data_IF_731870745773
#
_entry.id   IF_731870745773
#
_cell.length_a   1.000
_cell.length_b   1.000
_cell.length_c   1.000
_cell.angle_alpha   90.00
_cell.angle_beta   90.00
_cell.angle_gamma   90.00
#
_symmetry.space_group_name_H-M   'P 1'
#
loop_
_entity.id
_entity.type
_entity.pdbx_description
1 polymer ?
#
# COMPACT_ATOMS: atom_id res chain seq x y z
N UNK A 1 -32.06 62.36 19.83
CA UNK A 1 -32.68 61.49 18.38
C UNK A 1 -31.18 61.08 18.00
N UNK A 2 -30.45 62.06 17.86
CA UNK A 2 -28.68 61.39 17.09
C UNK A 2 -28.31 60.53 17.80
N UNK A 3 -28.10 60.70 18.77
CA UNK A 3 -27.00 60.25 19.85
C UNK A 3 -27.90 58.91 20.20
N UNK A 4 -29.19 58.93 19.97
CA UNK A 4 -29.92 57.48 20.52
C UNK A 4 -29.43 56.82 19.74
N UNK A 5 -30.02 57.12 18.03
CA UNK A 5 -29.45 56.61 16.69
C UNK A 5 -28.10 55.72 16.79
N UNK A 6 -27.31 56.51 17.17
CA UNK A 6 -25.81 55.94 17.31
C UNK A 6 -25.70 54.85 18.27
N UNK A 7 -26.53 55.14 19.51
CA UNK A 7 -25.97 54.02 20.05
C UNK A 7 -27.24 52.82 20.14
N UNK A 8 -28.01 52.87 19.51
CA UNK A 8 -28.56 51.37 18.96
C UNK A 8 -27.86 50.89 18.07
N UNK A 9 -27.21 51.71 16.96
CA UNK A 9 -26.08 51.32 15.72
C UNK A 9 -25.50 50.75 17.08
N UNK A 10 -24.54 50.74 17.86
CA UNK A 10 -23.47 50.07 18.45
C UNK A 10 -23.91 49.05 19.24
N UNK A 11 -25.28 48.99 19.96
CA UNK A 11 -25.73 48.12 20.57
C UNK A 11 -26.60 46.99 19.56
N UNK A 12 -26.37 47.37 18.64
CA UNK A 12 -27.05 45.97 17.37
C UNK A 12 -25.54 45.17 17.38
N UNK A 13 -25.04 46.05 16.78
CA UNK A 13 -23.21 45.42 16.10
C UNK A 13 -22.67 44.48 17.25
N UNK A 14 -23.03 45.24 18.37
CA UNK A 14 -22.32 44.06 19.88
C UNK A 14 -23.12 43.01 20.05
N UNK A 15 -24.46 43.17 19.90
CA UNK A 15 -25.34 42.11 20.31
C UNK A 15 -24.91 40.82 18.93
N UNK A 16 -24.80 41.47 17.72
CA UNK A 16 -24.56 40.77 16.36
C UNK A 16 -23.39 40.05 16.50
N UNK A 17 -22.56 40.74 16.92
CA UNK A 17 -20.97 39.95 17.41
C UNK A 17 -20.74 38.85 18.73
N UNK A 18 -21.84 38.97 19.58
CA UNK A 18 -21.98 38.53 20.35
C UNK A 18 -22.13 37.18 20.21
N UNK A 19 -23.68 37.19 19.20
CA UNK A 19 -24.38 35.62 18.74
C UNK A 19 -23.29 34.99 17.69
N UNK A 20 -22.29 35.99 17.11
CA UNK A 20 -21.46 35.64 16.12
C UNK A 20 -20.21 34.21 16.83
N UNK A 21 -19.74 35.30 18.10
CA UNK A 21 -18.78 34.56 18.82
C UNK A 21 -19.45 33.52 19.35
N UNK A 22 -20.76 33.57 20.27
CA UNK A 22 -21.79 32.58 20.53
C UNK A 22 -21.48 31.12 19.65
N UNK A 23 -21.88 31.53 18.50
CA UNK A 23 -22.20 30.33 17.35
C UNK A 23 -20.34 29.64 16.74
N UNK A 24 -19.67 30.60 16.63
CA UNK A 24 -18.20 29.96 16.59
C UNK A 24 -17.53 29.17 17.61
N UNK A 25 -17.80 29.61 19.06
CA UNK A 25 -17.95 28.44 19.92
C UNK A 25 -18.61 27.29 20.57
N UNK A 26 -19.84 27.56 20.03
CA UNK A 26 -20.84 26.30 19.69
C UNK A 26 -20.17 25.44 18.67
N UNK A 27 -19.59 25.51 17.43
CA UNK A 27 -19.07 25.05 16.59
C UNK A 27 -17.60 24.12 17.18
N UNK A 28 -16.60 24.74 17.57
CA UNK A 28 -15.38 24.88 17.92
C UNK A 28 -15.75 23.83 19.30
N UNK A 29 -16.48 24.03 20.08
CA UNK A 29 -16.69 22.58 21.01
C UNK A 29 -17.68 21.46 20.48
N UNK A 30 -18.53 21.45 19.81
CA UNK A 30 -18.68 20.02 19.13
C UNK A 30 -17.68 19.43 17.95
N UNK A 31 -17.00 20.54 17.51
CA UNK A 31 -15.87 19.94 16.68
C UNK A 31 -14.85 19.12 18.03
N UNK A 32 -14.74 19.55 19.39
CA UNK A 32 -13.68 18.86 20.20
C UNK A 32 -14.67 18.02 20.51
N UNK A 33 -15.65 17.97 20.59
CA UNK A 33 -16.04 16.51 20.66
C UNK A 33 -16.07 15.83 20.51
N UNK A 34 -16.55 15.69 18.79
CA UNK A 34 -15.74 14.62 17.78
C UNK A 34 -14.86 14.22 17.57
N UNK A 35 -13.73 15.23 18.37
CA UNK A 35 -12.28 14.56 18.04
C UNK A 35 -12.10 13.50 19.30
N UNK A 36 -12.58 14.10 20.58
CA UNK A 36 -12.10 13.37 21.66
C UNK A 36 -13.05 11.71 21.45
N UNK A 37 -14.66 12.02 20.63
CA UNK A 37 -14.91 10.91 20.78
C UNK A 37 -14.27 9.78 19.86
N UNK A 38 -13.45 10.41 18.80
CA UNK A 38 -12.83 9.29 17.48
C UNK A 38 -11.68 8.39 18.26
N UNK A 39 -11.29 9.53 18.73
CA UNK A 39 -9.72 9.56 19.74
C UNK A 39 -10.35 8.42 20.87
N UNK A 40 -10.86 8.52 22.01
CA UNK A 40 -11.98 7.37 22.37
C UNK A 40 -12.16 5.94 21.70
N UNK A 41 -12.89 6.22 20.89
CA UNK A 41 -13.35 5.09 19.78
C UNK A 41 -11.51 4.22 18.98
N UNK A 42 -10.87 5.28 18.72
CA UNK A 42 -9.81 4.65 18.37
C UNK A 42 -9.00 3.79 19.28
N UNK A 43 -8.74 4.45 20.70
CA UNK A 43 -7.85 4.22 21.47
C UNK A 43 -8.76 3.04 22.83
N UNK A 44 -10.05 2.67 22.62
CA UNK A 44 -10.46 1.94 23.28
C UNK A 44 -10.56 0.36 22.26
N UNK A 45 -10.22 0.87 21.44
CA UNK A 45 -10.69 -0.57 20.56
C UNK A 45 -9.46 -1.14 20.21
N UNK A 46 -8.36 -0.57 20.04
CA UNK A 46 -6.72 -0.80 20.71
C UNK A 46 -6.37 -1.68 21.78
N UNK A 47 -7.31 -1.27 22.59
CA UNK A 47 -7.30 -1.53 24.54
C UNK A 47 -7.71 -2.90 24.23
N UNK A 48 -8.93 -2.94 23.96
CA UNK A 48 -9.41 -4.48 23.79
C UNK A 48 -8.88 -5.34 22.76
N UNK A 49 -8.50 -5.09 21.34
CA UNK A 49 -7.51 -5.34 20.96
C UNK A 49 -6.73 -6.48 21.66
N UNK A 50 -5.32 -5.92 22.61
CA UNK A 50 -4.82 -6.08 23.03
C UNK A 50 -4.89 -6.90 24.25
N UNK A 51 -6.15 -6.58 24.65
CA UNK A 51 -6.35 -7.47 25.96
C UNK A 51 -6.85 -9.20 25.42
N UNK A 52 -7.82 -8.94 24.51
CA UNK A 52 -8.39 -10.63 23.62
C UNK A 52 -6.67 -10.82 23.34
N UNK A 53 -5.58 -10.04 22.77
CA UNK A 53 -5.06 -10.55 22.52
C UNK A 53 -3.43 -11.26 23.62
N UNK A 54 -3.82 -10.85 24.93
CA UNK A 54 -3.62 -11.63 26.05
C UNK A 54 -3.77 -12.51 26.60
N UNK A 55 -5.44 -11.97 26.44
CA UNK A 55 -5.75 -13.39 27.31
C UNK A 55 -6.24 -14.55 26.28
N UNK A 56 -6.00 -14.40 24.78
CA UNK A 56 -5.65 -15.58 23.97
C UNK A 56 -4.27 -16.10 24.01
N UNK A 57 -3.06 -15.87 24.09
CA UNK A 57 -1.69 -15.69 24.51
C UNK A 57 -1.95 -16.65 25.68
N UNK A 58 -2.27 -16.13 26.52
CA UNK A 58 -2.37 -16.52 27.84
C UNK A 58 -2.93 -18.11 28.44
N UNK A 59 -3.98 -18.06 27.29
CA UNK A 59 -4.85 -19.04 26.91
C UNK A 59 -4.12 -20.54 26.81
N UNK A 60 -3.67 -20.01 25.59
CA UNK A 60 -2.54 -20.95 24.58
C UNK A 60 -1.69 -21.01 25.59
N UNK A 61 -0.87 -20.56 26.58
CA UNK A 61 0.45 -20.91 27.47
C UNK A 61 0.14 -22.02 28.48
N UNK A 62 -0.84 -22.20 28.88
CA UNK A 62 -1.81 -23.43 30.07
C UNK A 62 -1.83 -24.07 29.17
N UNK A 63 -1.62 -24.82 27.49
CA UNK A 63 -1.34 -25.97 27.04
C UNK A 63 -0.09 -26.52 26.35
N UNK A 64 1.00 -26.07 26.93
CA UNK A 64 2.56 -26.92 26.25
C UNK A 64 3.23 -26.73 27.65
N UNK A 65 3.26 -27.61 28.35
CA UNK A 65 4.27 -27.93 29.25
C UNK A 65 4.30 -29.63 28.87
N UNK A 66 5.26 -30.04 27.96
CA UNK A 66 6.06 -31.18 28.13
C UNK A 66 7.12 -31.16 26.68
N UNK A 67 8.07 -31.23 27.43
CA UNK A 67 9.45 -31.27 26.46
C UNK A 67 9.49 -31.43 24.93
N UNK A 68 10.22 -31.10 24.28
CA UNK A 68 11.09 -31.20 22.84
C UNK A 68 11.29 -30.34 21.81
N UNK A 69 12.87 -30.53 21.89
CA UNK A 69 13.78 -30.06 20.81
C UNK A 69 13.46 -28.84 19.98
N UNK A 70 14.47 -27.99 19.89
CA UNK A 70 15.02 -26.93 19.21
C UNK A 70 15.22 -26.98 17.55
N UNK A 71 14.69 -26.49 17.09
CA UNK A 71 14.78 -26.36 15.16
C UNK A 71 13.71 -27.14 14.68
N UNK A 72 12.69 -26.76 14.54
CA UNK A 72 11.73 -26.92 13.33
C UNK A 72 11.20 -25.13 12.95
N UNK A 73 11.71 -24.45 11.78
CA UNK A 73 10.95 -23.48 11.84
C UNK A 73 9.84 -23.63 11.01
N UNK A 74 8.40 -23.91 11.58
CA UNK A 74 7.22 -23.49 10.89
C UNK A 74 7.42 -22.61 9.72
N UNK A 75 7.67 -22.85 8.36
CA UNK A 75 7.46 -22.27 6.93
C UNK A 75 5.67 -21.39 7.62
N UNK A 76 5.92 -19.73 7.91
CA UNK A 76 4.92 -19.12 7.82
C UNK A 76 4.01 -19.17 6.39
N UNK A 77 2.93 -19.98 6.70
CA UNK A 77 1.82 -19.57 5.49
C UNK A 77 1.13 -18.40 6.51
N UNK A 78 1.07 -17.50 6.38
CA UNK A 78 0.36 -16.44 7.34
C UNK A 78 -0.18 -15.09 6.56
N UNK A 79 0.36 -15.34 5.43
CA UNK A 79 0.24 -13.86 4.65
C UNK A 79 -1.32 -13.94 4.05
N UNK A 80 -1.83 -14.68 4.52
CA UNK A 80 -3.26 -14.89 3.73
C UNK A 80 -4.47 -14.42 4.66
N UNK A 81 -4.42 -14.53 6.03
CA UNK A 81 -5.59 -13.82 6.53
C UNK A 81 -5.91 -12.61 7.35
N UNK A 82 -4.57 -11.84 6.95
CA UNK A 82 -4.30 -10.47 7.03
C UNK A 82 -5.59 -9.92 5.79
N UNK A 83 -5.64 -10.24 4.67
CA UNK A 83 -6.42 -10.00 3.84
C UNK A 83 -7.99 -10.10 3.67
N UNK A 84 -8.33 -11.68 4.12
CA UNK A 84 -9.35 -11.74 4.85
C UNK A 84 -10.23 -11.26 5.89
N UNK A 85 -9.26 -10.84 7.06
CA UNK A 85 -9.95 -10.19 8.16
C UNK A 85 -10.42 -8.79 7.60
N UNK A 86 -9.27 -8.10 6.96
CA UNK A 86 -9.97 -6.44 6.40
C UNK A 86 -10.85 -6.64 5.51
N UNK A 87 -11.29 -7.33 4.36
CA UNK A 87 -12.55 -7.58 3.26
C UNK A 87 -13.73 -8.07 4.30
N UNK A 88 -13.62 -8.78 5.05
CA UNK A 88 -14.78 -8.78 6.01
C UNK A 88 -14.73 -7.49 7.60
N UNK A 89 -13.71 -7.24 7.94
CA UNK A 89 -14.25 -5.62 8.62
C UNK A 89 -14.49 -4.41 7.78
N UNK A 90 -13.62 -4.54 5.96
CA UNK A 90 -15.12 -3.39 5.76
C UNK A 90 -16.61 -3.93 4.95
N UNK A 91 -16.46 -5.43 5.13
CA UNK A 91 -18.15 -5.70 4.76
C UNK A 91 -19.08 -5.44 5.81
N UNK A 92 -18.21 -5.21 6.84
CA UNK A 92 -18.87 -5.51 8.24
C UNK A 92 -19.48 -3.72 8.62
N UNK A 93 -18.30 -3.19 8.17
CA UNK A 93 -18.65 -1.69 8.17
C UNK A 93 -19.59 -0.65 7.25
N UNK A 94 -20.41 -1.22 6.52
CA UNK A 94 -21.06 -0.51 5.99
C UNK A 94 -22.22 -1.84 5.99
N UNK A 95 -24.05 -1.25 5.37
CA UNK A 95 -24.99 -2.10 4.61
C UNK A 95 -24.48 -2.98 4.04
N UNK A 96 -24.59 -4.14 4.11
CA UNK A 96 -24.08 -5.20 2.84
C UNK A 96 -25.45 -4.73 1.41
N UNK A 97 -24.75 -5.18 0.19
CA UNK A 97 -25.54 -4.91 -1.07
C UNK A 97 -26.89 -5.37 -0.45
N UNK A 98 -26.95 -6.36 -0.23
CA UNK A 98 -28.29 -6.78 -0.31
C UNK A 98 -29.20 -6.36 1.03
N UNK A 99 -28.58 -5.77 2.07
CA UNK A 99 -29.51 -4.89 3.20
C UNK A 99 -29.89 -3.78 2.64
N UNK A 100 -29.27 -2.87 1.27
CA UNK A 100 -28.95 -2.02 0.63
C UNK A 100 -30.26 -2.13 -0.18
N UNK A 101 -30.70 -3.22 -1.12
CA UNK A 101 -31.46 -3.42 -1.57
C UNK A 101 -32.56 -3.13 -0.89
N UNK A 102 -33.01 -4.11 0.08
CA UNK A 102 -34.10 -4.41 1.08
C UNK A 102 -34.40 -3.62 1.64
N UNK A 103 -33.32 -2.32 1.96
CA UNK A 103 -33.76 -1.03 2.35
C UNK A 103 -34.43 -0.30 1.28
N UNK A 104 -33.69 -0.41 -0.04
CA UNK A 104 -34.70 0.32 -0.68
C UNK A 104 -36.10 -0.20 -0.96
N UNK A 105 -36.18 -1.54 -1.27
CA UNK A 105 -37.14 -2.11 -1.53
C UNK A 105 -38.48 -1.87 -0.32
N UNK A 106 -37.83 -1.73 0.99
CA UNK A 106 -39.37 -1.38 2.09
C UNK A 106 -39.21 0.00 1.81
N UNK A 107 -38.24 1.07 1.73
CA UNK A 107 -39.22 2.25 1.35
C UNK A 107 -39.86 2.34 0.20
N UNK A 108 -39.72 1.73 -1.25
CA UNK A 108 -40.23 2.24 -2.57
C UNK A 108 -41.85 1.36 -1.71
N UNK A 109 -42.13 0.41 -0.70
CA UNK A 109 -43.28 -0.38 0.09
C UNK A 109 -44.05 1.20 0.72
N UNK A 110 -43.66 1.46 1.54
CA UNK A 110 -43.66 2.44 1.95
C UNK A 110 -44.28 3.84 1.15
N UNK A 111 -42.91 4.58 0.20
CA UNK A 111 -43.87 5.64 -1.00
C UNK A 111 -45.42 4.78 -1.14
N UNK A 112 -45.11 3.27 -2.00
CA UNK A 112 -46.17 3.14 -2.41
C UNK A 112 -47.72 2.79 -1.31
N UNK A 113 -47.57 2.45 0.00
CA UNK A 113 -48.39 2.69 0.79
C UNK A 113 -48.90 3.90 1.67
N UNK A 114 -48.38 5.22 1.01
CA UNK A 114 -48.94 6.28 1.38
C UNK A 114 -49.92 6.91 0.08
N UNK A 115 -49.98 6.07 -0.49
CA UNK A 115 -51.06 6.81 -1.93
C UNK A 115 -51.62 6.04 -1.57
N UNK A 116 -53.17 6.99 -1.11
CA UNK A 116 -54.08 6.29 -0.95
C UNK A 116 -55.29 5.76 -1.80
N UNK A 117 -55.97 4.49 -1.92
CA UNK A 117 -56.81 3.90 -3.12
C UNK A 117 -58.00 5.14 -3.20
N UNK A 118 -58.08 5.05 -4.91
CA UNK A 118 -58.83 6.04 -5.63
C UNK A 118 -60.41 5.85 -5.10
N UNK A 119 -60.28 4.67 -4.98
CA UNK A 119 -61.99 4.32 -4.88
C UNK A 119 -62.49 4.92 -3.07
N UNK A 120 -62.14 5.25 -2.75
CA UNK A 120 -61.95 6.01 -1.17
C UNK A 120 -62.25 7.24 -0.77
N UNK A 121 -61.95 7.93 -2.04
CA UNK A 121 -62.01 9.72 -1.55
C UNK A 121 -62.65 10.63 -2.59
N UNK A 122 -63.13 11.49 -1.77
CA UNK A 122 -64.31 12.01 -2.49
C UNK A 122 -63.44 13.23 -3.65
N UNK A 123 -63.65 13.41 -4.31
CA UNK A 123 -63.25 14.15 -5.63
C UNK A 123 -62.55 15.65 -4.92
N UNK A 124 -62.91 15.86 -3.97
CA UNK A 124 -62.30 17.24 -3.77
C UNK A 124 -61.12 17.12 -3.08
N UNK A 125 -60.82 16.26 -1.62
CA UNK A 125 -60.10 15.89 -1.56
C UNK A 125 -58.86 15.08 -2.59
N UNK A 126 -59.46 13.98 -3.63
CA UNK A 126 -58.39 13.57 -4.68
C UNK A 126 -57.45 15.19 -5.46
N UNK A 127 -58.72 15.82 -5.86
CA UNK A 127 -57.43 16.99 -6.34
C UNK A 127 -56.85 17.86 -4.90
N UNK A 128 -56.65 17.61 -4.12
CA UNK A 128 -55.61 18.21 -3.06
C UNK A 128 -54.97 17.54 -2.87
N UNK A 129 -54.86 15.88 -3.16
CA UNK A 129 -53.45 14.72 -3.10
C UNK A 129 -53.12 14.71 -4.08
N UNK A 130 -53.59 15.19 -5.34
CA UNK A 130 -52.72 15.54 -6.75
C UNK A 130 -51.90 16.57 -6.72
N UNK A 131 -52.40 17.73 -5.92
CA UNK A 131 -51.42 18.86 -5.39
C UNK A 131 -50.41 18.42 -4.84
N UNK A 132 -50.50 17.75 -3.68
CA UNK A 132 -49.48 17.71 -2.39
C UNK A 132 -48.71 16.75 -3.37
N UNK A 133 -49.11 15.65 -4.49
CA UNK A 133 -48.36 15.03 -4.53
C UNK A 133 -47.01 15.39 -5.94
N UNK A 134 -47.87 16.26 -6.69
CA UNK A 134 -46.82 17.35 -7.46
C UNK A 134 -45.86 17.83 -6.91
N UNK A 135 -46.47 19.00 -5.94
CA UNK A 135 -45.11 19.09 -4.92
C UNK A 135 -44.15 18.61 -4.69
N UNK A 136 -44.58 17.23 -3.96
CA UNK A 136 -43.66 16.32 -3.72
C UNK A 136 -42.72 16.08 -4.48
N UNK A 137 -43.03 15.70 -5.74
CA UNK A 137 -42.46 15.46 -6.85
C UNK A 137 -41.54 16.37 -7.14
N UNK A 138 -41.53 17.36 -7.56
CA UNK A 138 -41.13 18.51 -7.82
C UNK A 138 -39.43 18.89 -6.90
N UNK A 139 -40.05 18.68 -5.52
CA UNK A 139 -39.16 18.97 -4.37
C UNK A 139 -38.00 17.70 -4.53
N UNK A 140 -38.71 16.63 -4.75
CA UNK A 140 -37.72 15.15 -5.30
C UNK A 140 -36.47 15.66 -5.89
N UNK A 141 -37.40 16.05 -7.47
CA UNK A 141 -36.14 16.08 -8.95
C UNK A 141 -35.64 17.09 -8.59
N UNK A 142 -35.66 18.42 -7.84
CA UNK A 142 -35.08 19.33 -7.42
C UNK A 142 -34.18 19.05 -6.34
N UNK A 143 -34.15 18.37 -5.49
CA UNK A 143 -32.93 17.51 -4.23
C UNK A 143 -32.35 16.92 -5.29
N UNK A 144 -33.03 15.57 -6.51
CA UNK A 144 -32.03 14.75 -6.86
C UNK A 144 -30.83 15.22 -7.85
N UNK A 145 -31.29 16.08 -8.36
CA UNK A 145 -30.23 17.50 -9.11
C UNK A 145 -29.19 17.58 -8.61
N UNK A 146 -29.26 18.12 -7.30
CA UNK A 146 -28.39 18.64 -6.17
C UNK A 146 -27.81 17.72 -6.10
N UNK A 147 -28.07 16.07 -5.73
CA UNK A 147 -27.45 15.27 -5.38
C UNK A 147 -26.40 14.44 -6.68
N UNK A 148 -27.20 14.67 -7.36
CA UNK A 148 -26.32 14.03 -8.93
C UNK A 148 -24.87 15.20 -8.77
N UNK A 149 -25.67 16.19 -8.98
CA UNK A 149 -24.25 17.12 -9.00
C UNK A 149 -22.99 17.02 -8.02
N UNK A 150 -23.50 16.74 -6.57
CA UNK A 150 -22.61 16.42 -5.54
C UNK A 150 -21.78 14.84 -6.46
N UNK A 151 -22.57 14.24 -6.52
CA UNK A 151 -22.07 12.91 -6.62
C UNK A 151 -20.94 13.13 -8.23
N UNK A 152 -21.13 14.09 -9.31
CA UNK A 152 -20.55 14.03 -10.00
C UNK A 152 -19.14 14.60 -9.48
N UNK A 153 -19.35 15.67 -8.58
CA UNK A 153 -18.47 16.02 -7.67
C UNK A 153 -17.38 15.02 -7.51
N UNK A 154 -18.07 14.39 -6.59
CA UNK A 154 -17.37 13.23 -5.71
C UNK A 154 -16.18 12.62 -6.89
N UNK A 155 -16.91 12.05 -7.84
CA UNK A 155 -15.90 11.14 -8.56
C UNK A 155 -15.12 11.86 -9.23
N UNK A 156 -14.97 13.04 -9.48
CA UNK A 156 -14.15 13.89 -9.97
C UNK A 156 -12.66 13.87 -9.57
N UNK A 157 -13.41 14.44 -7.79
CA UNK A 157 -12.43 14.39 -6.85
C UNK A 157 -11.56 12.77 -6.40
N UNK A 158 -12.22 11.49 -6.77
CA UNK A 158 -12.24 10.54 -6.43
C UNK A 158 -11.09 10.19 -7.64
N UNK A 159 -11.44 10.44 -8.61
CA UNK A 159 -10.30 10.52 -10.17
C UNK A 159 -9.31 11.20 -9.60
N UNK A 160 -9.24 12.08 -9.73
CA UNK A 160 -7.88 13.28 -9.25
C UNK A 160 -6.96 12.63 -8.37
N UNK A 161 -7.46 12.13 -7.00
CA UNK A 161 -6.77 11.37 -6.27
C UNK A 161 -5.96 10.31 -6.40
N UNK A 162 -6.66 9.22 -7.25
CA UNK A 162 -6.33 7.98 -7.66
C UNK A 162 -5.10 8.80 -8.87
N UNK A 163 -5.33 9.41 -9.36
CA UNK A 163 -4.02 9.64 -10.81
C UNK A 163 -3.28 10.36 -9.89
N UNK A 164 -2.95 11.55 -9.16
CA UNK A 164 -2.18 11.87 -7.93
C UNK A 164 -1.34 10.63 -7.32
N UNK A 165 -2.13 9.88 -7.03
CA UNK A 165 -1.80 8.38 -6.01
C UNK A 165 -0.72 7.79 -6.95
N UNK A 166 -1.40 7.25 -8.25
CA UNK A 166 -0.35 6.80 -9.48
C UNK A 166 1.02 7.39 -9.57
N UNK A 167 0.53 8.91 -9.33
CA UNK A 167 2.07 9.84 -9.95
C UNK A 167 3.25 9.68 -9.15
N UNK A 168 2.50 9.42 -7.50
CA UNK A 168 3.58 9.58 -6.25
C UNK A 168 4.28 8.31 -6.60
N UNK A 169 3.42 7.46 -7.14
CA UNK A 169 3.98 5.74 -6.47
C UNK A 169 4.89 5.94 -7.94
N UNK A 170 4.81 6.30 -9.16
CA UNK A 170 5.93 6.31 -9.97
C UNK A 170 6.84 7.41 -10.05
N UNK A 171 6.39 8.03 -9.45
CA UNK A 171 7.68 8.86 -8.99
C UNK A 171 8.86 8.46 -7.36
N UNK A 172 7.62 7.71 -6.78
CA UNK A 172 8.80 6.73 -5.66
C UNK A 172 9.53 5.82 -6.28
N UNK A 173 9.33 4.80 -7.49
CA UNK A 173 9.82 3.80 -8.27
C UNK A 173 10.55 4.70 -9.39
N UNK A 174 10.75 5.91 -9.58
CA UNK A 174 11.38 6.54 -10.87
C UNK A 174 12.81 6.67 -9.76
N UNK A 175 12.79 6.81 -8.96
CA UNK A 175 14.16 7.09 -8.02
C UNK A 175 14.68 5.66 -7.51
N UNK A 176 14.11 4.35 -7.85
CA UNK A 176 14.39 3.26 -7.73
C UNK A 176 14.83 2.52 -9.34
N UNK A 177 15.29 3.24 -9.87
CA UNK A 177 16.04 2.55 -11.26
C UNK A 177 15.26 1.47 -11.71
N UNK A 178 14.20 1.15 -11.85
CA UNK A 178 13.27 -0.17 -12.06
C UNK A 178 12.47 0.31 -12.88
N UNK A 179 12.61 -0.91 -14.40
CA UNK A 179 11.56 -0.64 -15.38
C UNK A 179 10.52 -0.88 -15.51
N UNK A 180 9.40 0.73 -15.51
CA UNK A 180 7.83 0.53 -15.06
C UNK A 180 7.56 -0.51 -15.88
N UNK A 181 7.79 -1.34 -17.06
CA UNK A 181 7.19 -2.22 -17.65
C UNK A 181 7.09 -4.00 -16.63
N UNK A 182 8.53 -3.80 -16.05
CA UNK A 182 8.60 -5.15 -14.70
C UNK A 182 7.93 -4.70 -13.68
N UNK A 183 7.23 -3.48 -13.35
CA UNK A 183 6.91 -3.10 -11.79
C UNK A 183 5.28 -3.39 -12.54
N UNK A 184 4.29 -4.29 -12.56
CA UNK A 184 3.14 -4.39 -13.24
C UNK A 184 2.90 -5.75 -13.58
N UNK A 185 3.94 -6.55 -13.48
CA UNK A 185 3.71 -8.26 -14.02
C UNK A 185 3.42 -8.76 -12.62
N UNK A 186 2.12 -9.59 -12.52
CA UNK A 186 1.94 -10.96 -12.23
C UNK A 186 3.12 -11.62 -11.71
N UNK A 187 4.24 -11.33 -12.29
CA UNK A 187 5.68 -12.44 -11.95
C UNK A 187 6.34 -11.49 -11.49
N UNK A 188 7.51 -12.17 -10.89
CA UNK A 188 8.68 -11.23 -10.35
C UNK A 188 9.32 -10.46 -11.85
N UNK A 189 10.12 -9.38 -11.60
CA UNK A 189 10.62 -9.00 -12.63
C UNK A 189 12.36 -10.07 -13.02
N UNK A 190 12.06 -9.83 -14.58
CA UNK A 190 13.19 -10.97 -15.28
C UNK A 190 14.33 -10.56 -15.08
N UNK A 191 15.06 -11.74 -14.53
CA UNK A 191 16.63 -11.84 -13.87
C UNK A 191 17.56 -11.45 -15.08
N UNK A 192 18.10 -10.64 -15.75
CA UNK A 192 19.30 -10.92 -16.81
C UNK A 192 20.19 -11.96 -16.27
N UNK A 193 20.29 -13.05 -16.73
CA UNK A 193 21.18 -14.19 -16.97
C UNK A 193 22.56 -13.94 -16.97
N UNK A 194 22.38 -13.12 -18.23
CA UNK A 194 23.53 -12.90 -19.17
C UNK A 194 23.97 -11.59 -18.76
N UNK A 195 25.23 -11.14 -18.49
CA UNK A 195 25.97 -9.66 -18.08
C UNK A 195 26.09 -9.05 -20.10
N UNK A 196 26.18 -7.64 -19.43
CA UNK A 196 25.98 -7.18 -21.02
C UNK A 196 27.45 -6.98 -21.60
N UNK A 197 28.26 -7.86 -20.20
CA UNK A 197 29.99 -7.84 -20.82
C UNK A 197 29.87 -8.80 -21.52
N UNK A 198 29.25 -10.10 -21.16
CA UNK A 198 29.75 -11.58 -21.47
C UNK A 198 29.16 -11.32 -23.64
N UNK A 199 28.63 -10.33 -23.93
CA UNK A 199 28.56 -9.69 -25.51
C UNK A 199 29.88 -9.13 -25.64
N UNK A 200 30.80 -9.01 -25.08
CA UNK A 200 32.08 -8.45 -25.87
C UNK A 200 32.61 -9.35 -26.89
N UNK A 201 32.62 -8.65 -28.32
CA UNK A 201 33.39 -9.12 -29.26
C UNK A 201 34.80 -9.46 -28.75
N UNK A 202 35.67 -10.31 -28.71
CA UNK A 202 36.80 -10.17 -28.26
C UNK A 202 37.83 -9.69 -29.34
N UNK A 203 38.35 -8.69 -29.22
CA UNK A 203 39.23 -8.05 -30.28
C UNK A 203 40.26 -8.12 -30.63
N UNK A 204 40.94 -9.39 -29.48
CA UNK A 204 42.12 -9.46 -30.12
C UNK A 204 42.69 -10.73 -31.39
N UNK A 205 43.64 -10.55 -31.91
CA UNK A 205 43.97 -11.68 -32.88
C UNK A 205 44.10 -13.26 -32.68
N UNK A 206 44.16 -13.94 -33.39
CA UNK A 206 43.85 -15.45 -32.99
C UNK A 206 45.19 -15.74 -32.09
N UNK A 207 46.10 -15.19 -32.77
CA UNK A 207 47.33 -15.52 -31.81
C UNK A 207 46.99 -15.05 -30.38
N UNK A 208 47.17 -14.30 -30.08
CA UNK A 208 46.78 -13.79 -28.76
C UNK A 208 45.61 -14.02 -27.76
N UNK A 209 44.61 -15.07 -29.16
CA UNK A 209 43.30 -15.36 -28.01
C UNK A 209 43.74 -16.72 -27.75
N UNK A 210 44.64 -17.36 -28.44
CA UNK A 210 45.29 -18.65 -28.17
C UNK A 210 46.59 -18.67 -26.95
N UNK A 211 46.96 -17.62 -27.20
CA UNK A 211 48.25 -17.60 -25.95
C UNK A 211 47.45 -17.57 -24.38
N UNK A 212 46.42 -17.89 -24.55
CA UNK A 212 45.73 -17.26 -23.42
C UNK A 212 45.39 -18.77 -22.53
N UNK A 213 45.55 -19.43 -23.41
CA UNK A 213 44.96 -21.07 -23.25
C UNK A 213 46.57 -21.66 -23.36
N UNK A 214 47.30 -21.28 -23.94
CA UNK A 214 48.65 -22.44 -24.00
C UNK A 214 50.03 -22.01 -22.57
N UNK A 215 49.69 -21.16 -22.27
CA UNK A 215 50.55 -20.95 -20.89
C UNK A 215 49.64 -21.50 -19.45
N UNK A 216 49.99 -22.29 -18.36
CA UNK A 216 49.39 -22.75 -17.47
C UNK A 216 48.69 -21.13 -16.64
N UNK A 217 50.23 -19.86 -16.75
CA UNK A 217 49.39 -18.87 -16.31
C UNK A 217 49.14 -18.38 -16.99
N UNK A 218 47.97 -18.50 -17.82
CA UNK A 218 46.88 -17.17 -18.32
C UNK A 218 46.64 -16.50 -17.84
N UNK A 219 46.52 -15.33 -17.47
CA UNK A 219 45.52 -14.91 -16.86
C UNK A 219 44.62 -14.04 -18.22
N UNK A 220 43.79 -13.72 -17.67
CA UNK A 220 42.73 -12.65 -18.79
C UNK A 220 42.87 -11.36 -18.74
N UNK A 221 43.67 -10.96 -19.42
CA UNK A 221 44.04 -9.53 -19.88
C UNK A 221 42.94 -8.67 -20.64
N UNK A 222 42.17 -8.31 -19.69
CA UNK A 222 41.23 -7.43 -20.18
C UNK A 222 41.73 -6.03 -20.84
N UNK A 223 41.08 -5.79 -21.53
CA UNK A 223 41.47 -4.24 -22.29
C UNK A 223 41.17 -2.99 -20.96
N UNK A 224 42.40 -2.53 -20.36
CA UNK A 224 42.56 -1.08 -19.71
C UNK A 224 42.86 -1.72 -18.09
N UNK A 225 43.21 -3.37 -17.86
CA UNK A 225 43.26 -4.02 -16.98
C UNK A 225 44.94 -4.27 -16.65
N UNK A 226 45.72 -3.62 -15.57
CA UNK A 226 47.32 -3.96 -15.85
C UNK A 226 47.37 -5.07 -15.45
N UNK A 227 48.19 -6.37 -16.09
CA UNK A 227 48.48 -7.14 -16.30
C UNK A 227 48.69 -8.01 -14.61
N UNK A 228 48.22 -8.67 -13.99
CA UNK A 228 48.87 -9.50 -12.96
C UNK A 228 50.33 -9.23 -12.43
N UNK A 229 50.70 -8.63 -11.13
CA UNK A 229 51.87 -9.10 -10.92
C UNK A 229 52.43 -9.90 -11.12
N UNK A 230 54.23 -10.27 -11.37
CA UNK A 230 55.05 -11.28 -11.84
C UNK A 230 54.85 -12.25 -10.43
N UNK A 231 54.44 -13.05 -9.99
CA UNK A 231 54.67 -14.35 -9.02
C UNK A 231 56.04 -14.72 -9.26
N UNK A 232 57.17 -14.29 -8.11
CA UNK A 232 58.64 -14.48 -8.56
C UNK A 232 58.51 -15.35 -7.40
N UNK A 233 58.69 -17.11 -7.30
CA UNK A 233 58.91 -18.24 -6.61
C UNK A 233 60.71 -18.24 -6.46
N UNK A 234 60.96 -17.94 -5.05
CA UNK A 234 62.54 -18.12 -4.71
C UNK A 234 62.70 -19.44 -5.28
N UNK A 235 63.25 -19.69 -6.22
CA UNK A 235 64.49 -21.18 -6.80
C UNK A 235 65.68 -21.00 -6.20
N UNK A 236 65.95 -21.65 -5.23
CA UNK A 236 66.98 -21.47 -4.69
C UNK A 236 67.75 -22.71 -5.02
N UNK A 237 69.22 -22.00 -6.14
CA UNK A 237 70.00 -22.63 -7.15
C UNK A 237 70.71 -24.03 -5.96
N UNK A 238 70.56 -25.47 -6.35
CA UNK A 238 71.04 -26.10 -6.00
C UNK A 238 72.34 -26.06 -6.03
N UNK A 239 73.71 -26.73 -5.16
CA UNK A 239 75.13 -26.60 -5.52
C UNK A 239 75.31 -27.35 -6.50
N UNK A 240 76.02 -27.76 -7.09
CA UNK A 240 76.70 -28.54 -8.09
C UNK A 240 76.69 -30.09 -7.34
N UNK A 241 77.43 -29.64 -6.33
CA UNK A 241 76.88 -31.83 -5.07
C UNK A 241 75.95 -31.69 -5.13
N UNK A 242 74.67 -31.50 -5.17
CA UNK A 242 73.34 -31.85 -4.79
C UNK A 242 73.05 -32.03 -5.83
N UNK A 243 72.95 -31.29 -6.91
CA UNK A 243 73.30 -32.20 -8.69
C UNK A 243 73.48 -33.34 -8.99
N UNK A 244 74.57 -33.28 -8.53
CA UNK A 244 75.71 -34.86 -8.66
C UNK A 244 74.88 -35.87 -7.85
N UNK A 245 74.31 -35.77 -7.04
CA UNK A 245 74.03 -36.74 -6.18
C UNK A 245 72.40 -36.72 -6.13
N UNK A 246 72.00 -35.72 -7.23
CA UNK A 246 70.55 -36.32 -7.69
C UNK A 246 70.52 -37.10 -8.80
N UNK A 247 72.00 -36.85 -9.94
CA UNK A 247 72.13 -37.66 -10.98
C UNK A 247 72.60 -38.84 -10.59
N UNK A 248 73.31 -39.28 -9.62
CA UNK A 248 73.79 -40.71 -9.23
C UNK A 248 72.66 -41.19 -8.50
N UNK A 249 71.62 -40.12 -8.00
CA UNK A 249 70.31 -41.22 -7.38
C UNK A 249 69.54 -42.09 -8.28
N UNK A 250 69.49 -41.02 -9.56
CA UNK A 250 68.56 -41.15 -10.93
C UNK A 250 69.40 -42.60 -11.49
N UNK A 251 70.67 -42.68 -11.64
CA UNK A 251 71.05 -43.59 -12.48
C UNK A 251 71.19 -44.84 -11.44
N UNK A 252 70.87 -44.82 -9.86
CA UNK A 252 70.60 -46.10 -9.48
C UNK A 252 69.37 -46.72 -9.61
N UNK A 253 68.42 -45.52 -9.72
CA UNK A 253 67.26 -45.66 -10.37
C UNK A 253 66.47 -46.07 -11.30
N UNK A 254 67.80 -46.06 -12.40
CA UNK A 254 67.38 -46.46 -13.69
C UNK A 254 67.75 -48.22 -13.89
N UNK A 255 68.95 -48.14 -13.22
CA UNK A 255 69.41 -49.77 -12.91
C UNK A 255 68.49 -51.16 -12.04
N UNK A 256 67.25 -50.45 -11.81
CA UNK A 256 66.48 -51.53 -10.41
C UNK A 256 65.22 -51.79 -10.94
#
# INVERSE_FOLDING_TARGET
MLKEKQERRKLEREQEEREMAEKKQMEDERRRKEEVGRSTYSNGGRKKKKEEEKNKRQQMSFGAGQGGRNFVVPTKSDKGDKFGNIVQAKQEMGMTKEQQEETKKVFMVGIRNGIPEVSSISASELKAKIKELHHRICKIEAEKYDLEKRHERQEYDLKELNERSRQVARNAKGNQGADPADSNSRHPPKVQILSKYDRQIDRRNFKERRSVYENRNAYPCFPGMPPPPTIFEKVIKKYDYELQEEEEAEEIEEYE
#
